data_IF_241739043573
#
_entry.id   IF_241739043573
#
_cell.length_a   1.000
_cell.length_b   1.000
_cell.length_c   1.000
_cell.angle_alpha   90.00
_cell.angle_beta   90.00
_cell.angle_gamma   90.00
#
_symmetry.space_group_name_H-M   'P 1'
#
loop_
_entity.id
_entity.type
_entity.pdbx_description
1 polymer ?
#
# COMPACT_ATOMS: atom_id res chain seq x y z
N UNK A 1 0.19 2.89 -2.36
CA UNK A 1 -0.44 2.90 -0.83
C UNK A 1 0.59 2.09 0.07
N UNK A 2 0.34 0.22 -0.39
CA UNK A 2 1.04 -0.79 -0.06
C UNK A 2 2.21 -0.57 -0.19
N UNK A 3 3.11 -1.05 0.62
CA UNK A 3 4.64 -1.09 0.29
C UNK A 3 5.26 0.40 0.30
N UNK A 4 4.14 1.39 0.37
CA UNK A 4 4.74 2.83 0.29
C UNK A 4 4.72 3.36 1.61
N UNK A 5 3.32 4.04 2.02
CA UNK A 5 2.75 4.39 2.83
C UNK A 5 2.38 3.39 4.38
N UNK A 6 2.29 2.41 4.24
CA UNK A 6 1.48 1.47 4.63
C UNK A 6 2.45 0.47 4.54
N UNK A 7 3.62 -0.34 6.06
CA UNK A 7 4.41 -1.51 5.90
C UNK A 7 3.10 -2.52 5.99
N UNK A 8 2.90 -3.08 4.63
CA UNK A 8 1.72 -3.91 4.68
C UNK A 8 2.23 -5.31 5.22
N UNK A 9 3.73 -5.81 5.50
CA UNK A 9 4.42 -6.84 5.34
C UNK A 9 3.92 -7.09 7.07
N UNK A 10 4.67 -5.97 7.68
CA UNK A 10 4.44 -5.97 9.26
C UNK A 10 2.97 -6.10 9.54
N UNK A 11 1.99 -5.18 9.05
CA UNK A 11 0.60 -5.42 9.07
C UNK A 11 0.14 -6.89 9.09
N UNK A 12 0.04 -7.27 7.68
CA UNK A 12 0.14 -8.55 7.74
C UNK A 12 0.31 -9.52 9.02
N UNK A 13 1.56 -9.61 9.25
CA UNK A 13 2.16 -10.40 10.22
C UNK A 13 1.03 -10.41 11.26
N UNK A 14 1.17 -9.34 12.28
CA UNK A 14 -0.08 -8.64 12.99
C UNK A 14 -0.89 -9.13 13.03
N UNK A 15 -1.90 -8.81 11.66
CA UNK A 15 -2.93 -9.47 11.68
C UNK A 15 -3.27 -10.85 11.62
N UNK A 16 -2.65 -11.71 10.59
CA UNK A 16 -2.49 -12.91 10.69
C UNK A 16 -2.54 -13.80 11.88
N UNK A 17 -1.41 -13.26 13.09
CA UNK A 17 -1.36 -13.49 14.86
C UNK A 17 -2.91 -13.16 15.19
N UNK A 18 -2.82 -12.14 15.18
CA UNK A 18 -4.43 -11.57 15.72
C UNK A 18 -5.49 -12.48 15.34
N UNK A 19 -5.60 -12.77 13.91
CA UNK A 19 -6.74 -13.68 13.81
C UNK A 19 -6.97 -15.32 14.09
N UNK A 20 -5.58 -15.84 14.27
CA UNK A 20 -5.26 -16.88 14.70
C UNK A 20 -5.57 -17.36 15.88
N UNK A 21 -5.32 -15.83 17.01
CA UNK A 21 -5.89 -15.89 18.43
C UNK A 21 -7.24 -15.54 18.84
N UNK A 22 -7.95 -14.91 17.55
CA UNK A 22 -9.64 -14.95 17.58
C UNK A 22 -9.85 -15.99 17.39
N UNK A 23 -9.79 -16.82 16.40
CA UNK A 23 -10.53 -17.88 15.80
C UNK A 23 -9.82 -19.31 16.10
N UNK A 24 -8.78 -19.34 17.43
CA UNK A 24 -8.28 -20.28 17.98
C UNK A 24 -9.15 -21.44 18.63
N UNK A 25 -10.90 -21.29 18.32
CA UNK A 25 -10.89 -22.67 18.62
C UNK A 25 -11.84 -23.29 17.27
N UNK A 26 -11.56 -22.72 15.99
CA UNK A 26 -10.75 -23.75 15.00
C UNK A 26 -9.89 -24.27 14.66
N UNK A 27 -9.07 -23.14 14.66
CA UNK A 27 -7.64 -23.23 14.22
C UNK A 27 -6.64 -24.51 15.22
N UNK A 28 -6.80 -24.19 16.72
CA UNK A 28 -6.21 -24.84 17.68
C UNK A 28 -5.46 -25.97 17.68
N UNK A 29 -6.00 -27.09 16.72
CA UNK A 29 -5.31 -28.06 15.82
C UNK A 29 -4.35 -27.62 15.00
N UNK A 30 -4.12 -26.64 14.44
CA UNK A 30 -2.78 -26.49 13.77
C UNK A 30 -1.50 -25.29 14.46
N UNK A 31 -0.73 -25.82 14.71
CA UNK A 31 0.46 -25.05 15.32
C UNK A 31 0.73 -23.72 14.74
N UNK A 32 0.55 -22.42 15.90
CA UNK A 32 0.61 -21.32 15.64
C UNK A 32 1.23 -20.87 14.34
N UNK A 33 2.66 -20.88 14.72
CA UNK A 33 3.63 -20.88 13.93
C UNK A 33 3.15 -21.11 12.66
N UNK A 34 3.25 -22.50 12.77
CA UNK A 34 3.14 -23.46 10.79
C UNK A 34 1.67 -22.68 9.77
N UNK A 35 0.83 -22.39 10.82
CA UNK A 35 -0.48 -21.51 10.32
C UNK A 35 0.15 -20.27 9.50
N UNK A 36 0.45 -19.32 10.71
CA UNK A 36 0.68 -17.70 10.13
C UNK A 36 2.39 -17.78 9.02
N UNK A 37 3.35 -18.79 9.07
CA UNK A 37 4.16 -19.25 8.05
C UNK A 37 3.81 -19.52 6.65
N UNK A 38 2.54 -20.26 7.04
CA UNK A 38 1.70 -21.21 5.74
C UNK A 38 1.23 -19.57 4.68
N UNK A 39 0.21 -18.91 5.70
CA UNK A 39 -0.39 -17.66 5.54
C UNK A 39 0.80 -16.52 4.94
N UNK A 40 1.66 -16.59 5.16
CA UNK A 40 2.16 -15.53 4.85
C UNK A 40 3.02 -15.92 3.02
N UNK A 41 3.37 -17.20 3.05
CA UNK A 41 4.20 -18.16 2.05
C UNK A 41 2.76 -17.50 0.53
N UNK A 42 1.83 -18.47 1.21
CA UNK A 42 0.58 -18.50 0.29
C UNK A 42 0.05 -17.24 -0.61
N UNK A 43 0.06 -16.04 0.70
CA UNK A 43 -0.21 -14.64 0.17
C UNK A 43 0.63 -13.71 -0.95
N UNK A 44 1.98 -14.34 -1.09
CA UNK A 44 3.13 -13.84 -1.85
C UNK A 44 2.75 -12.71 -1.58
N UNK A 45 3.06 -11.82 -0.87
CA UNK A 45 2.85 -10.26 -0.59
C UNK A 45 2.38 -9.51 -1.21
N UNK A 46 1.03 -10.10 -1.50
CA UNK A 46 -0.64 -10.04 -1.83
C UNK A 46 -0.85 -10.03 -3.92
N UNK A 47 -0.28 -10.75 -3.76
CA UNK A 47 -0.26 -10.94 -5.26
C UNK A 47 -1.10 -12.29 -5.67
N UNK A 48 -1.53 -12.74 -4.43
CA UNK A 48 -2.58 -13.74 -4.35
C UNK A 48 -3.60 -13.67 -3.40
N UNK A 49 -4.71 -13.28 -3.69
CA UNK A 49 -5.98 -12.80 -3.45
C UNK A 49 -6.20 -13.68 -2.04
N UNK A 50 -6.89 -13.05 -1.01
CA UNK A 50 -7.13 -13.91 -0.12
C UNK A 50 -8.26 -15.02 -0.40
N UNK A 51 -9.08 -14.64 -0.98
CA UNK A 51 -9.95 -15.90 -1.04
C UNK A 51 -9.18 -17.28 -1.61
N UNK A 52 -8.34 -17.20 -2.20
CA UNK A 52 -7.37 -18.52 -2.56
C UNK A 52 -6.35 -18.53 -1.86
N UNK A 53 -6.03 -17.79 -1.01
CA UNK A 53 -5.06 -18.03 0.14
C UNK A 53 -5.74 -18.77 1.19
N UNK A 54 -6.83 -18.65 2.06
CA UNK A 54 -7.68 -19.22 2.66
C UNK A 54 -8.57 -20.98 2.38
N UNK A 55 -8.96 -20.58 0.80
CA UNK A 55 -9.11 -22.01 0.12
C UNK A 55 -7.82 -23.26 0.44
N UNK A 56 -6.66 -22.31 -0.18
CA UNK A 56 -5.79 -23.43 0.27
C UNK A 56 -5.31 -23.95 1.84
N UNK A 57 -5.60 -23.24 2.51
CA UNK A 57 -5.20 -23.25 3.57
C UNK A 57 -6.15 -24.00 4.40
N UNK A 58 -7.92 -24.36 4.47
CA UNK A 58 -8.49 -25.28 4.62
C UNK A 58 -8.26 -26.10 4.18
N UNK A 59 -8.57 -26.51 3.00
CA UNK A 59 -7.82 -27.89 2.09
C UNK A 59 -6.47 -28.45 2.68
N UNK A 60 -5.17 -27.64 2.93
CA UNK A 60 -4.12 -28.47 3.27
C UNK A 60 -3.91 -28.87 5.09
N UNK A 61 -4.88 -28.04 5.78
CA UNK A 61 -4.81 -28.47 7.05
C UNK A 61 -6.29 -29.42 7.23
N UNK A 62 -7.48 -29.51 6.58
CA UNK A 62 -8.71 -30.00 6.88
C UNK A 62 -9.39 -29.53 7.76
N UNK A 63 -9.28 -28.06 7.53
CA UNK A 63 -10.20 -27.14 8.34
C UNK A 63 -11.56 -27.61 7.93
N UNK A 64 -12.78 -28.07 9.35
CA UNK A 64 -14.32 -28.08 8.55
C UNK A 64 -14.90 -27.21 9.10
N UNK A 65 -14.70 -26.87 10.80
CA UNK A 65 -15.66 -26.13 11.33
C UNK A 65 -15.81 -24.37 11.28
N UNK A 66 -14.93 -23.92 10.05
CA UNK A 66 -14.80 -23.13 9.38
C UNK A 66 -14.82 -22.28 7.92
N UNK A 67 -15.85 -21.89 7.21
CA UNK A 67 -15.03 -20.87 5.58
C UNK A 67 -14.01 -20.44 5.40
N UNK A 68 -13.75 -20.91 4.36
CA UNK A 68 -13.04 -19.57 3.41
C UNK A 68 -13.52 -18.34 3.59
N UNK A 69 -14.56 -18.28 3.16
CA UNK A 69 -15.83 -16.75 3.08
C UNK A 69 -15.52 -16.47 4.47
N UNK A 70 -15.97 -16.85 5.77
CA UNK A 70 -15.78 -16.58 7.44
C UNK A 70 -14.27 -16.05 7.27
N UNK A 71 -13.42 -16.52 7.14
CA UNK A 71 -11.74 -16.12 7.14
C UNK A 71 -11.26 -15.13 6.32
N UNK A 72 -12.07 -14.73 5.34
CA UNK A 72 -12.24 -13.39 4.33
C UNK A 72 -13.12 -12.62 5.15
N UNK A 73 -13.97 -13.01 5.98
CA UNK A 73 -14.95 -12.24 6.30
C UNK A 73 -13.67 -11.30 7.65
N UNK A 74 -13.42 -12.07 8.12
CA UNK A 74 -12.30 -11.70 9.24
C UNK A 74 -11.36 -10.37 9.11
N UNK A 75 -10.66 -11.25 7.60
CA UNK A 75 -9.67 -10.24 6.94
C UNK A 75 -10.13 -9.07 6.71
N UNK A 76 -11.55 -8.98 6.02
CA UNK A 76 -12.08 -7.53 5.61
C UNK A 76 -12.31 -6.59 6.47
N UNK A 77 -12.26 -7.33 7.69
CA UNK A 77 -13.25 -6.44 9.00
C UNK A 77 -12.13 -5.60 9.72
N UNK A 78 -10.92 -6.74 9.89
CA UNK A 78 -10.10 -6.57 10.68
C UNK A 78 -8.34 -6.23 10.81
N UNK A 79 -8.40 -6.09 9.29
CA UNK A 79 -7.21 -6.28 9.11
C UNK A 79 -6.43 -4.67 9.46
N UNK A 80 -7.43 -3.45 9.22
CA UNK A 80 -7.47 -1.67 9.41
C UNK A 80 -6.82 -2.09 11.04
N UNK A 81 -6.64 -3.08 11.86
CA UNK A 81 -6.43 -2.90 13.31
C UNK A 81 -5.35 -3.29 13.23
N UNK A 82 -4.10 -3.61 12.65
CA UNK A 82 -3.43 -3.89 12.08
C UNK A 82 -2.68 -3.18 11.44
N UNK A 83 -3.12 -2.16 10.65
CA UNK A 83 -1.82 -1.57 9.80
C UNK A 83 -0.78 -0.69 10.50
N UNK A 84 0.14 -1.36 10.34
CA UNK A 84 1.22 -0.08 10.67
C UNK A 84 1.67 0.85 9.42
N UNK A 85 2.15 1.98 9.45
CA UNK A 85 2.76 2.97 9.27
C UNK A 85 4.44 2.41 8.62
N UNK A 86 5.25 3.05 7.41
CA UNK A 86 5.82 3.33 7.22
C UNK A 86 6.60 4.50 8.47
N UNK A 87 7.87 4.36 9.06
CA UNK A 87 8.57 5.40 9.65
C UNK A 87 8.10 6.65 9.11
N UNK A 88 7.77 7.95 10.32
CA UNK A 88 8.16 9.28 9.85
C UNK A 88 6.89 9.66 8.35
N UNK A 89 5.65 8.88 8.50
CA UNK A 89 4.64 9.03 7.71
C UNK A 89 4.11 10.19 8.02
N UNK A 90 3.58 10.27 8.75
CA UNK A 90 3.05 11.51 9.05
C UNK A 90 3.62 12.89 9.33
N UNK A 91 4.62 12.77 10.18
CA UNK A 91 5.64 14.06 10.07
C UNK A 91 5.74 14.27 8.55
N UNK A 92 6.33 13.82 7.41
CA UNK A 92 6.09 14.20 6.04
C UNK A 92 5.22 14.48 5.25
N UNK A 93 3.82 13.73 6.09
CA UNK A 93 2.48 14.43 5.39
C UNK A 93 2.42 16.03 5.69
N UNK A 94 2.18 16.46 7.02
CA UNK A 94 2.21 17.48 7.38
C UNK A 94 3.70 18.38 7.38
N UNK A 95 4.83 18.17 6.93
CA UNK A 95 5.72 19.16 6.42
C UNK A 95 4.94 19.18 4.68
N UNK A 96 4.88 18.44 3.88
CA UNK A 96 4.28 18.63 2.50
C UNK A 96 2.71 19.22 2.67
N UNK A 97 2.39 19.36 3.59
CA UNK A 97 0.78 19.95 3.93
C UNK A 97 1.29 21.71 4.51
N UNK A 98 2.30 22.35 5.08
CA UNK A 98 2.60 22.88 5.95
C UNK A 98 3.38 23.58 4.68
N UNK A 99 4.06 23.41 3.82
CA UNK A 99 4.68 24.43 2.58
C UNK A 99 3.74 24.15 1.45
N UNK A 100 2.26 24.00 1.60
CA UNK A 100 1.23 23.97 0.65
C UNK A 100 0.98 23.02 -0.68
N UNK A 101 1.99 22.09 -0.29
CA UNK A 101 1.67 21.13 -1.15
C UNK A 101 0.61 20.12 -1.35
N UNK A 102 -0.42 19.88 -2.47
CA UNK A 102 -1.30 19.05 -2.64
C UNK A 102 -1.05 17.35 -2.57
N UNK A 103 -1.90 16.56 -1.62
CA UNK A 103 -1.76 15.22 -1.49
C UNK A 103 -2.71 14.45 -1.92
N UNK A 104 -1.94 13.37 -3.29
CA UNK A 104 -3.10 12.40 -3.44
C UNK A 104 -2.53 11.31 -3.52
N UNK A 105 -3.33 9.99 -3.31
CA UNK A 105 -3.05 8.70 -2.92
C UNK A 105 -4.17 7.90 -4.48
N UNK A 106 -2.89 7.25 -4.94
CA UNK A 106 -3.45 5.87 -5.85
C UNK A 106 -3.57 4.82 -5.61
N UNK A 107 -4.23 3.78 -5.29
CA UNK A 107 -3.93 2.90 -5.17
C UNK A 107 -4.73 1.82 -5.49
N UNK A 108 -3.99 0.57 -6.14
CA UNK A 108 -4.84 -0.58 -5.99
C UNK A 108 -5.14 -1.62 -5.54
N UNK A 109 -6.72 -2.06 -5.41
CA UNK A 109 -7.19 -3.21 -4.38
C UNK A 109 -8.75 -2.79 -4.07
N UNK A 110 -8.98 -3.40 -3.90
CA UNK A 110 -10.41 -3.11 -3.33
C UNK A 110 -11.05 -1.94 -2.81
N UNK A 111 -12.40 -1.27 -2.75
CA UNK A 111 -12.39 0.23 -2.77
C UNK A 111 -12.44 0.33 -1.07
N UNK A 112 -13.57 -0.03 -0.14
CA UNK A 112 -13.78 0.00 0.85
C UNK A 112 -12.50 -0.68 1.80
N UNK A 113 -12.11 -1.50 1.56
CA UNK A 113 -10.90 -1.80 1.69
C UNK A 113 -9.59 -1.48 2.27
N UNK A 114 -9.38 -0.50 0.87
CA UNK A 114 -8.35 0.55 0.50
C UNK A 114 -8.40 1.66 2.02
N UNK A 115 -9.95 2.39 1.86
CA UNK A 115 -10.09 3.38 2.43
C UNK A 115 -10.30 3.34 3.53
N UNK A 116 -10.36 1.92 4.35
CA UNK A 116 -10.43 1.65 5.99
C UNK A 116 -8.83 1.52 6.10
N UNK A 117 -7.71 0.64 5.39
CA UNK A 117 -6.75 1.37 5.68
C UNK A 117 -5.91 2.85 5.76
N UNK A 118 -6.43 3.45 4.81
CA UNK A 118 -6.25 4.71 4.68
C UNK A 118 -6.72 5.49 5.99
N UNK A 119 -7.45 5.32 6.34
CA UNK A 119 -8.24 6.20 7.78
C UNK A 119 -7.85 5.38 9.03
N UNK A 120 -7.11 4.34 9.07
CA UNK A 120 -6.63 3.58 10.08
C UNK A 120 -5.29 3.98 10.44
N UNK A 121 -4.65 4.38 9.29
CA UNK A 121 -3.11 4.91 9.30
C UNK A 121 -3.44 6.48 9.44
N UNK A 122 -4.65 7.01 9.42
CA UNK A 122 -4.94 8.54 9.86
C UNK A 122 -4.43 9.76 8.61
N UNK A 123 -4.37 9.17 7.42
CA UNK A 123 -3.55 10.02 6.09
C UNK A 123 -4.67 10.46 5.01
N UNK A 124 -5.77 10.08 5.74
CA UNK A 124 -7.31 10.44 4.91
C UNK A 124 -7.72 11.93 4.93
N UNK A 125 -6.78 12.36 6.49
CA UNK A 125 -7.47 14.16 6.68
C UNK A 125 -6.07 15.04 5.95
N UNK A 126 -5.10 14.65 5.62
CA UNK A 126 -4.02 15.22 4.79
C UNK A 126 -4.35 15.09 3.40
N UNK A 127 -5.12 14.47 2.57
CA UNK A 127 -4.98 14.11 1.29
C UNK A 127 -6.25 14.76 0.31
N UNK A 128 -6.32 15.44 -0.28
CA UNK A 128 -6.86 16.51 -1.29
C UNK A 128 -7.50 15.37 -2.54
N UNK A 129 -7.01 14.17 -2.62
CA UNK A 129 -7.49 13.20 -3.11
C UNK A 129 -7.31 11.85 -3.25
N UNK A 130 -8.33 10.57 -3.45
CA UNK A 130 -8.28 9.21 -2.86
C UNK A 130 -8.60 8.80 -4.54
N UNK A 131 -7.80 8.44 -5.25
CA UNK A 131 -8.38 7.26 -5.91
C UNK A 131 -7.91 5.19 -5.77
N UNK A 132 -8.92 5.11 -5.62
CA UNK A 132 -8.94 3.52 -5.38
C UNK A 132 -9.42 2.54 -6.67
N UNK A 133 -8.58 1.89 -7.54
CA UNK A 133 -8.19 1.58 -8.76
C UNK A 133 -10.09 0.67 -8.81
N UNK A 134 -10.66 -0.02 -7.73
CA UNK A 134 -11.72 -0.38 -8.00
C UNK A 134 -13.12 0.50 -8.63
N UNK A 135 -12.60 1.39 -7.43
CA UNK A 135 -13.80 2.54 -7.86
C UNK A 135 -13.52 3.35 -9.03
N UNK A 136 -12.50 3.48 -9.54
CA UNK A 136 -12.03 4.25 -10.57
C UNK A 136 -12.61 3.09 -11.65
N UNK A 137 -12.41 2.09 -12.00
CA UNK A 137 -12.43 1.00 -12.87
C UNK A 137 -11.33 1.21 -13.61
N UNK A 138 -10.35 1.47 -13.08
CA UNK A 138 -9.14 1.60 -13.87
C UNK A 138 -7.82 1.12 -12.81
N UNK A 139 -6.84 0.99 -12.78
CA UNK A 139 -5.98 0.39 -11.82
C UNK A 139 -4.37 0.58 -12.88
N UNK A 140 -3.46 1.03 -11.65
CA UNK A 140 -2.24 1.34 -12.34
C UNK A 140 -1.75 -0.07 -12.83
N UNK A 141 -1.00 -0.15 -14.11
CA UNK A 141 0.37 0.81 -15.06
C UNK A 141 -0.58 1.86 -15.31
N UNK A 142 -1.96 1.71 -15.72
CA UNK A 142 -2.97 2.70 -16.79
C UNK A 142 -2.95 3.73 -16.47
N UNK A 143 -2.10 4.35 -17.45
CA UNK A 143 -2.11 6.18 -17.81
C UNK A 143 -3.72 6.83 -17.14
N UNK A 144 -4.81 6.36 -17.62
CA UNK A 144 -6.11 7.24 -16.64
C UNK A 144 -6.29 7.56 -15.45
N UNK A 145 -5.46 6.44 -14.60
CA UNK A 145 -5.88 6.76 -13.04
C UNK A 145 -5.11 8.08 -12.59
N UNK A 146 -3.57 8.47 -13.06
CA UNK A 146 -3.09 9.30 -12.82
C UNK A 146 -3.35 10.37 -13.66
N UNK A 147 -4.01 10.32 -14.58
CA UNK A 147 -4.31 11.71 -15.76
C UNK A 147 -5.96 11.89 -14.61
N UNK A 148 -6.51 11.08 -13.83
CA UNK A 148 -7.74 11.27 -13.23
C UNK A 148 -7.20 12.63 -11.77
N UNK A 149 -6.06 11.48 -11.28
CA UNK A 149 -5.39 12.07 -10.13
C UNK A 149 -4.93 13.47 -10.36
N UNK A 150 -4.52 13.71 -11.14
CA UNK A 150 -3.86 14.73 -11.54
C UNK A 150 -4.75 16.22 -11.55
N UNK A 151 -6.19 15.62 -12.60
CA UNK A 151 -7.55 16.18 -12.98
C UNK A 151 -7.98 16.90 -11.62
N UNK A 152 -8.10 16.09 -10.73
CA UNK A 152 -8.43 15.97 -9.21
C UNK A 152 -7.64 17.01 -8.33
N UNK A 153 -6.46 16.69 -8.69
CA UNK A 153 -5.49 18.02 -7.44
C UNK A 153 -5.43 19.36 -8.75
N UNK A 154 -6.60 19.51 -9.90
CA UNK A 154 -5.70 20.39 -10.77
C UNK A 154 -4.18 20.95 -10.74
N UNK A 155 -3.55 19.91 -10.68
CA UNK A 155 -1.76 20.43 -11.28
C UNK A 155 -1.12 19.46 -12.24
N UNK A 156 -0.63 20.13 -13.39
CA UNK A 156 0.33 18.95 -14.83
C UNK A 156 1.00 18.27 -13.76
N UNK A 157 1.28 17.26 -14.59
CA UNK A 157 2.37 16.05 -14.44
C UNK A 157 3.64 16.93 -14.21
N UNK A 158 4.61 17.81 -14.58
CA UNK A 158 5.59 18.37 -14.77
C UNK A 158 5.86 18.76 -13.29
N UNK A 159 4.93 19.59 -12.71
CA UNK A 159 4.69 19.98 -11.18
C UNK A 159 4.47 18.86 -10.73
N UNK A 160 4.31 17.74 -11.01
CA UNK A 160 4.08 16.55 -9.64
C UNK A 160 4.74 15.53 -9.15
N UNK A 161 4.94 15.03 -8.29
CA UNK A 161 5.67 14.25 -8.05
C UNK A 161 4.96 12.47 -7.36
N UNK A 162 5.14 11.29 -8.28
CA UNK A 162 4.78 10.32 -7.83
C UNK A 162 6.10 9.18 -6.87
N UNK A 163 5.16 9.15 -5.48
CA UNK A 163 5.99 8.18 -4.95
C UNK A 163 5.28 6.75 -5.07
N UNK A 164 6.19 6.27 -4.82
CA UNK A 164 5.51 4.48 -5.03
C UNK A 164 7.20 3.71 -4.47
N UNK A 165 6.60 2.41 -4.98
CA UNK A 165 7.57 0.87 -4.32
C UNK A 165 7.50 -0.12 -5.56
N UNK A 166 6.41 0.00 -6.44
CA UNK A 166 6.52 -0.77 -7.56
C UNK A 166 6.94 -0.09 -8.81
N UNK A 167 8.54 -0.48 -9.38
CA UNK A 167 9.07 -0.27 -10.50
C UNK A 167 8.44 0.58 -11.67
N UNK A 168 7.24 -0.92 -12.31
CA UNK A 168 5.91 -1.21 -13.25
C UNK A 168 5.55 -0.02 -13.28
N UNK A 169 4.73 -0.44 -12.00
CA UNK A 169 2.97 0.40 -11.71
C UNK A 169 3.65 1.78 -11.36
N UNK A 170 4.00 2.25 -10.44
CA UNK A 170 4.48 3.38 -10.30
C UNK A 170 5.37 4.34 -10.53
N UNK A 171 6.59 3.85 -10.57
CA UNK A 171 7.74 4.75 -11.39
C UNK A 171 7.52 4.57 -12.76
N UNK A 172 8.01 3.85 -13.31
CA UNK A 172 7.95 3.84 -14.62
C UNK A 172 6.48 4.58 -15.62
N UNK A 173 5.10 3.86 -14.36
CA UNK A 173 4.07 4.62 -15.12
C UNK A 173 3.84 6.01 -15.37
N UNK A 174 4.57 6.43 -14.10
CA UNK A 174 4.40 7.97 -13.52
C UNK A 174 5.26 8.91 -14.83
N UNK A 175 6.47 8.32 -14.74
CA UNK A 175 7.63 9.02 -15.60
C UNK A 175 6.97 8.76 -16.89
N UNK A 176 6.30 8.04 -17.56
CA UNK A 176 5.50 8.14 -18.83
C UNK A 176 4.70 9.44 -18.98
N UNK A 177 4.01 9.50 -18.03
CA UNK A 177 3.45 11.17 -18.06
C UNK A 177 3.84 12.34 -17.77
N UNK A 178 5.62 12.44 -17.62
CA UNK A 178 6.23 13.41 -17.23
C UNK A 178 6.37 14.06 -15.70
N UNK A 179 6.49 13.27 -15.60
CA UNK A 179 6.22 13.39 -13.53
C UNK A 179 7.44 12.79 -13.19
N UNK A 180 7.81 13.62 -12.30
CA UNK A 180 9.15 13.54 -11.80
C UNK A 180 8.46 12.35 -10.40
N UNK A 181 9.51 10.94 -10.19
CA UNK A 181 9.41 9.91 -9.21
C UNK A 181 10.33 10.16 -8.02
N UNK A 182 9.79 9.58 -7.37
CA UNK A 182 10.85 9.01 -6.09
C UNK A 182 10.52 7.52 -5.73
N UNK A 183 11.09 6.75 -5.71
CA UNK A 183 11.04 5.38 -5.80
C UNK A 183 11.75 4.76 -4.23
N UNK A 184 10.57 4.58 -3.39
CA UNK A 184 10.46 4.07 -1.95
C UNK A 184 11.40 2.59 -2.12
N UNK A 185 12.71 2.25 -1.65
CA UNK A 185 13.63 1.04 -2.22
C UNK A 185 12.71 0.07 -1.14
N UNK A 186 12.51 -1.25 -2.83
CA UNK A 186 12.33 -2.35 -1.72
C UNK A 186 12.77 -3.33 -2.11
N UNK A 187 13.52 -4.39 -1.35
CA UNK A 187 14.62 -5.02 -1.67
C UNK A 187 14.08 -6.34 -2.97
N UNK A 188 12.75 -6.52 -3.09
CA UNK A 188 12.91 -7.62 -4.07
C UNK A 188 13.05 -7.04 -5.31
N UNK A 189 13.20 -5.60 -5.51
CA UNK A 189 12.99 -5.30 -6.94
C UNK A 189 14.67 -4.81 -7.41
N UNK A 190 15.61 -5.42 -6.05
CA UNK A 190 16.98 -4.95 -6.48
C UNK A 190 17.15 -3.57 -6.71
N UNK A 191 18.64 -3.36 -7.30
CA UNK A 191 18.84 -1.85 -7.81
C UNK A 191 18.81 -1.30 -8.51
N UNK A 192 18.14 -2.24 -9.42
CA UNK A 192 18.08 -1.02 -10.78
C UNK A 192 16.92 -0.68 -11.34
N UNK A 193 16.26 0.29 -10.12
CA UNK A 193 15.15 1.22 -10.54
C UNK A 193 15.40 2.36 -10.85
N UNK A 194 14.61 2.62 -12.18
CA UNK A 194 15.55 3.90 -12.68
C UNK A 194 14.30 5.34 -12.21
N UNK A 195 14.36 5.79 -10.82
CA UNK A 195 13.63 6.77 -10.49
C UNK A 195 14.71 8.28 -10.89
N UNK A 196 13.76 8.91 -10.77
CA UNK A 196 14.78 10.51 -10.32
C UNK A 196 15.42 10.49 -8.96
N UNK A 197 14.17 10.06 -7.82
CA UNK A 197 15.01 10.01 -6.93
C UNK A 197 15.04 8.62 -5.95
N UNK A 198 15.61 8.30 -5.08
CA UNK A 198 15.55 6.83 -4.65
C UNK A 198 15.69 7.06 -2.76
N UNK A 199 14.90 6.61 -1.95
CA UNK A 199 14.30 6.87 -0.87
C UNK A 199 14.76 5.51 0.05
N UNK A 200 14.92 5.66 1.19
CA UNK A 200 14.94 4.44 1.56
C UNK A 200 13.83 4.90 3.24
N UNK A 201 13.47 5.80 3.74
CA UNK A 201 12.82 6.42 4.79
C UNK A 201 11.99 7.76 4.25
N UNK A 202 10.85 7.36 4.29
CA UNK A 202 9.65 8.65 3.75
C UNK A 202 10.19 10.07 4.27
N UNK A 203 10.84 10.30 5.58
CA UNK A 203 11.32 11.56 6.19
C UNK A 203 12.03 12.24 5.16
N UNK A 204 12.85 11.20 4.40
CA UNK A 204 13.67 11.59 2.94
C UNK A 204 12.67 13.29 2.60
N UNK A 205 11.67 13.03 1.44
CA UNK A 205 10.63 13.83 0.83
C UNK A 205 10.46 14.79 0.52
N UNK A 206 10.14 15.44 2.04
CA UNK A 206 10.12 17.03 2.13
C UNK A 206 11.64 17.51 1.70
N UNK A 207 12.40 17.30 2.14
CA UNK A 207 14.21 17.91 1.10
C UNK A 207 14.21 17.81 0.28
N UNK A 208 14.04 16.60 -0.93
CA UNK A 208 13.30 16.22 -2.45
C UNK A 208 13.04 17.20 -3.02
N UNK A 209 11.10 17.72 -1.93
CA UNK A 209 10.64 18.49 -2.82
C UNK A 209 10.51 19.98 -2.54
N UNK A 210 11.81 20.53 -1.49
CA UNK A 210 11.78 21.89 -1.28
C UNK A 210 13.14 21.70 -2.51
N UNK A 211 14.33 21.03 -2.56
CA UNK A 211 15.01 20.98 -4.00
C UNK A 211 14.81 20.75 -4.85
N UNK A 212 13.65 20.37 -5.12
CA UNK A 212 12.91 20.82 -6.86
C UNK A 212 12.22 22.16 -7.07
N UNK A 213 11.82 22.52 -6.03
CA UNK A 213 10.69 23.62 -5.78
C UNK A 213 12.05 25.02 -5.38
N UNK A 214 13.09 24.95 -5.13
CA UNK A 214 14.13 25.81 -5.15
C UNK A 214 14.91 25.98 -6.45
N UNK A 215 14.62 25.16 -7.47
CA UNK A 215 15.20 25.27 -8.16
C UNK A 215 16.55 25.08 -8.63
N UNK A 216 17.49 23.97 -7.80
CA UNK A 216 18.37 23.92 -7.38
C UNK A 216 19.28 22.28 -8.12
N UNK A 217 17.92 22.46 -9.36
CA UNK A 217 18.58 20.88 -10.48
C UNK A 217 18.90 21.62 -11.50
N UNK A 218 20.15 22.26 -11.77
CA UNK A 218 20.58 22.65 -13.43
C UNK A 218 21.47 22.05 -13.90
#
# INVERSE_FOLDING_TARGET
MDGTLLNRDESLKIFIKKQYERLNEWLFHIPKDKYIKRFIELDNRGYVWKDKVYQRLINEYGIVEITWEELLQDYLIYFKESCMPFPNLISMLEKIKGNGGSIGIITNGKGQFQMDNIQALGIDKYTDAILISEWEGVKKPDSKIFKAALKRLDVPAKESIFVGDHPEKDVEAAQCLGMKTIWKKDEQWGNNVKADFIINDLGEIPQIVNQLNSGSYS
#
